data_IF_028889352194
#
_entry.id   IF_028889352194
#
_cell.length_a   1.000
_cell.length_b   1.000
_cell.length_c   1.000
_cell.angle_alpha   90.00
_cell.angle_beta   90.00
_cell.angle_gamma   90.00
#
_symmetry.space_group_name_H-M   'P 1'
#
loop_
_entity.id
_entity.type
_entity.pdbx_description
1 polymer ?
#
# COMPACT_ATOMS: atom_id res chain seq x y z
N UNK A 1 31.26 -22.49 -16.42
CA UNK A 1 30.80 -22.17 -14.95
C UNK A 1 30.78 -20.64 -14.66
N UNK A 2 30.16 -19.95 -15.34
CA UNK A 2 30.38 -18.07 -15.11
C UNK A 2 29.11 -17.31 -15.04
N UNK A 3 27.81 -18.12 -14.83
CA UNK A 3 26.47 -17.34 -14.80
C UNK A 3 25.59 -17.33 -13.69
N UNK A 4 26.32 -17.50 -12.36
CA UNK A 4 25.51 -17.35 -11.35
C UNK A 4 25.66 -15.77 -10.48
N UNK A 5 26.28 -14.76 -10.85
CA UNK A 5 27.09 -13.50 -10.53
C UNK A 5 25.96 -12.63 -10.66
N UNK A 6 25.16 -12.50 -11.72
CA UNK A 6 24.33 -11.87 -12.49
C UNK A 6 22.78 -11.84 -11.10
N UNK A 7 22.60 -13.06 -11.04
CA UNK A 7 21.53 -13.01 -9.64
C UNK A 7 21.85 -12.26 -8.72
N UNK A 8 23.15 -12.95 -8.19
CA UNK A 8 23.64 -11.90 -6.76
C UNK A 8 23.42 -10.60 -7.01
N UNK A 9 23.72 -9.62 -7.87
CA UNK A 9 24.00 -8.38 -8.16
C UNK A 9 22.53 -8.02 -7.92
N UNK A 10 21.42 -8.22 -8.84
CA UNK A 10 20.05 -8.43 -9.20
C UNK A 10 19.52 -8.54 -7.76
N UNK A 11 19.92 -9.34 -6.73
CA UNK A 11 19.94 -9.41 -5.18
C UNK A 11 20.21 -8.42 -4.16
N UNK A 12 20.94 -7.17 -4.35
CA UNK A 12 20.82 -5.88 -3.68
C UNK A 12 19.68 -5.60 -4.19
N UNK A 13 18.76 -6.29 -2.69
CA UNK A 13 16.99 -5.84 -2.66
C UNK A 13 17.48 -4.65 -2.35
N UNK A 14 15.91 -3.64 -1.61
CA UNK A 14 15.92 -2.51 -1.39
C UNK A 14 16.39 -2.20 -0.08
N UNK A 15 16.45 -3.54 0.61
CA UNK A 15 17.16 -3.59 2.18
C UNK A 15 18.37 -3.40 2.27
N UNK A 16 19.20 -2.85 1.28
CA UNK A 16 20.78 -2.60 1.47
C UNK A 16 21.06 -1.09 0.31
N UNK A 17 20.01 -1.12 -0.33
CA UNK A 17 20.26 0.02 -1.31
C UNK A 17 19.38 1.25 -0.72
N UNK A 18 18.67 1.11 0.04
CA UNK A 18 17.64 2.16 1.12
C UNK A 18 18.95 2.90 2.13
N UNK A 19 19.40 2.28 2.73
CA UNK A 19 20.54 2.60 3.60
C UNK A 19 21.57 3.43 3.39
N UNK A 20 21.91 2.97 2.22
CA UNK A 20 23.11 4.14 1.45
C UNK A 20 22.67 5.06 1.07
N UNK A 21 21.46 5.17 0.64
CA UNK A 21 20.78 6.52 -0.21
C UNK A 21 20.51 6.96 0.74
N UNK A 22 20.00 6.92 2.15
CA UNK A 22 20.08 7.48 3.07
C UNK A 22 21.06 8.35 3.81
N UNK A 23 22.54 7.34 4.10
CA UNK A 23 23.59 8.12 4.53
C UNK A 23 24.04 9.12 3.53
N UNK A 24 24.11 8.69 2.13
CA UNK A 24 24.63 10.12 1.59
C UNK A 24 23.53 11.47 1.66
N UNK A 25 22.37 11.63 1.57
CA UNK A 25 21.81 12.47 2.35
C UNK A 25 21.88 12.85 3.08
N UNK A 26 22.35 12.28 4.33
CA UNK A 26 22.74 13.00 5.66
C UNK A 26 23.78 13.47 5.21
N UNK A 27 24.84 13.15 4.73
CA UNK A 27 26.11 13.62 4.34
C UNK A 27 25.84 15.05 3.88
N UNK A 28 24.71 15.21 3.50
CA UNK A 28 24.68 16.65 2.60
C UNK A 28 25.18 16.39 1.12
N UNK A 29 24.98 15.27 0.56
CA UNK A 29 25.22 14.95 -1.05
C UNK A 29 23.38 14.68 -1.26
N UNK A 30 22.93 15.39 -2.40
CA UNK A 30 21.86 14.54 -3.03
C UNK A 30 20.71 14.44 -2.30
N UNK A 31 20.37 15.17 -1.17
CA UNK A 31 19.10 15.44 -0.34
C UNK A 31 17.77 15.37 -1.30
N UNK A 32 17.55 15.47 -2.21
CA UNK A 32 16.12 16.15 -2.62
C UNK A 32 15.98 14.76 -4.00
N UNK A 33 17.59 13.92 -4.51
CA UNK A 33 17.18 12.65 -4.80
C UNK A 33 17.14 12.00 -4.30
N UNK A 34 17.44 11.62 -2.65
CA UNK A 34 17.47 10.57 -1.53
C UNK A 34 15.95 10.61 -1.41
N UNK A 35 15.14 11.74 -1.15
CA UNK A 35 13.74 11.96 -0.95
C UNK A 35 12.64 11.46 -2.01
N UNK A 36 13.10 11.62 -3.38
CA UNK A 36 12.40 11.53 -4.74
C UNK A 36 12.63 10.05 -4.86
N UNK A 37 13.58 9.59 -4.61
CA UNK A 37 13.70 7.99 -4.90
C UNK A 37 13.07 7.03 -3.84
N UNK A 38 12.64 7.76 -2.51
CA UNK A 38 12.13 6.81 -1.43
C UNK A 38 10.91 7.14 -1.88
N UNK A 39 10.42 8.37 -2.11
CA UNK A 39 8.93 8.54 -2.67
C UNK A 39 8.76 7.35 -3.80
N UNK A 40 9.35 7.63 -4.92
CA UNK A 40 8.89 6.77 -5.96
C UNK A 40 9.20 5.58 -5.53
N UNK A 41 9.90 4.79 -5.19
CA UNK A 41 9.90 3.44 -4.17
C UNK A 41 8.57 3.04 -3.53
N UNK A 42 8.40 4.28 -2.83
CA UNK A 42 6.84 4.17 -1.84
C UNK A 42 5.51 4.04 -3.10
N UNK A 43 5.92 4.63 -3.56
CA UNK A 43 4.83 4.64 -4.77
C UNK A 43 4.47 3.46 -5.67
N UNK A 44 6.22 3.07 -6.13
CA UNK A 44 5.75 1.26 -6.79
C UNK A 44 5.27 0.70 -6.07
N UNK A 45 5.92 0.13 -4.76
CA UNK A 45 5.22 -0.71 -3.79
C UNK A 45 3.14 -0.62 -3.65
N UNK A 46 2.88 0.94 -3.68
CA UNK A 46 1.43 0.82 -3.69
C UNK A 46 0.40 0.87 -4.96
N UNK A 47 1.43 0.80 -6.06
CA UNK A 47 1.11 0.64 -7.31
C UNK A 47 0.54 -1.14 -7.34
N UNK A 48 1.70 -1.57 -7.21
CA UNK A 48 2.10 -3.24 -7.72
C UNK A 48 1.23 -3.71 -6.82
N UNK A 49 0.91 -3.56 -5.15
CA UNK A 49 -0.05 -4.14 -5.01
C UNK A 49 -1.55 -3.40 -5.37
N UNK A 50 -1.81 -2.59 -5.88
CA UNK A 50 -3.10 -2.16 -6.24
C UNK A 50 -3.50 -3.15 -7.76
N UNK A 51 -2.26 -2.80 -8.16
CA UNK A 51 -2.89 -3.61 -9.88
C UNK A 51 -2.70 -5.23 -9.27
N UNK A 52 -1.60 -6.12 -8.54
CA UNK A 52 -2.31 -7.28 -7.82
C UNK A 52 -3.34 -7.54 -7.25
N UNK A 53 -3.72 -6.82 -6.52
CA UNK A 53 -5.62 -6.91 -5.58
C UNK A 53 -6.77 -6.79 -7.02
N UNK A 54 -5.95 -6.00 -7.79
CA UNK A 54 -7.12 -6.02 -9.16
C UNK A 54 -7.79 -7.12 -10.08
N UNK A 55 -6.15 -7.83 -10.29
CA UNK A 55 -5.44 -8.60 -11.25
C UNK A 55 -6.19 -10.08 -10.00
N UNK A 56 -5.88 -10.06 -9.20
CA UNK A 56 -6.72 -10.99 -8.26
C UNK A 56 -8.25 -11.28 -8.09
N UNK A 57 -8.72 -10.33 -7.79
CA UNK A 57 -10.11 -9.95 -8.16
C UNK A 57 -10.66 -10.79 -9.47
N UNK A 58 -10.52 -10.19 -10.56
CA UNK A 58 -10.51 -10.41 -12.03
C UNK A 58 -10.49 -12.34 -11.87
N UNK A 59 -9.44 -12.82 -11.45
CA UNK A 59 -9.21 -14.24 -11.44
C UNK A 59 -9.96 -15.19 -10.40
N UNK A 60 -10.44 -14.57 -9.13
CA UNK A 60 -11.09 -15.22 -8.45
C UNK A 60 -12.80 -15.28 -8.50
N UNK A 61 -13.07 -14.28 -9.95
CA UNK A 61 -14.38 -13.97 -10.31
C UNK A 61 -15.00 -15.89 -11.02
N UNK A 62 -15.66 -16.22 -10.53
CA UNK A 62 -15.88 -17.76 -10.86
C UNK A 62 -17.09 -17.81 -10.94
N UNK A 63 -18.08 -16.91 -11.95
CA UNK A 63 -19.48 -16.59 -12.26
C UNK A 63 -20.03 -15.77 -13.13
N UNK A 64 -19.60 -14.33 -12.96
CA UNK A 64 -20.67 -13.36 -13.41
C UNK A 64 -19.34 -13.40 -15.29
N UNK A 65 -21.03 -12.60 -15.92
CA UNK A 65 -20.24 -11.87 -17.37
C UNK A 65 -18.53 -11.16 -17.02
N UNK A 66 -17.51 -11.68 -17.66
CA UNK A 66 -15.96 -11.46 -17.49
C UNK A 66 -16.22 -9.67 -18.01
N UNK A 67 -17.24 -9.41 -18.48
CA UNK A 67 -17.34 -8.11 -19.16
C UNK A 67 -17.47 -7.20 -17.75
N UNK A 68 -18.64 -7.32 -17.11
CA UNK A 68 -19.07 -6.96 -15.67
C UNK A 68 -18.23 -6.90 -14.69
N UNK A 69 -17.21 -8.19 -14.43
CA UNK A 69 -16.25 -8.06 -13.48
C UNK A 69 -14.99 -6.95 -13.65
N UNK A 70 -15.15 -7.09 -15.07
CA UNK A 70 -13.67 -5.96 -15.45
C UNK A 70 -14.22 -4.81 -15.49
N UNK A 71 -15.35 -4.16 -15.90
CA UNK A 71 -15.93 -2.78 -15.31
C UNK A 71 -15.77 -2.59 -13.57
N UNK A 72 -16.25 -4.15 -12.85
CA UNK A 72 -16.42 -3.98 -11.17
C UNK A 72 -15.05 -3.19 -10.70
N UNK A 73 -14.30 -4.33 -11.19
CA UNK A 73 -13.03 -4.31 -10.90
C UNK A 73 -12.48 -2.68 -10.96
N UNK A 74 -12.26 -1.63 -11.03
CA UNK A 74 -12.10 -0.65 -11.01
C UNK A 74 -12.72 0.15 -10.12
N UNK A 75 -14.08 0.05 -10.30
CA UNK A 75 -15.14 1.26 -9.21
C UNK A 75 -14.78 0.11 -8.10
N UNK A 76 -13.91 -0.95 -7.76
CA UNK A 76 -14.34 -1.29 -6.75
C UNK A 76 -12.88 -0.57 -5.78
N UNK A 77 -11.43 -0.87 -6.34
CA UNK A 77 -10.72 0.37 -6.29
C UNK A 77 -10.79 1.01 -5.92
N UNK A 78 -11.62 2.20 -6.69
CA UNK A 78 -11.56 3.78 -6.28
C UNK A 78 -12.83 3.52 -4.94
N UNK A 79 -13.41 3.08 -5.16
CA UNK A 79 -14.37 2.89 -3.96
C UNK A 79 -13.43 2.55 -2.56
N UNK A 80 -12.80 1.59 -2.89
CA UNK A 80 -11.47 1.07 -1.89
C UNK A 80 -10.77 2.40 -1.22
N UNK A 81 -10.47 3.03 -2.07
CA UNK A 81 -9.63 4.08 -1.89
C UNK A 81 -10.25 5.25 -1.36
N UNK A 82 -11.63 5.70 -1.39
CA UNK A 82 -12.16 6.68 -0.99
C UNK A 82 -12.58 6.37 0.66
N UNK A 83 -13.40 5.00 0.64
CA UNK A 83 -13.52 4.60 2.58
C UNK A 83 -12.11 4.66 2.72
N UNK A 84 -11.00 3.94 2.25
CA UNK A 84 -9.81 4.25 2.84
C UNK A 84 -9.31 5.60 3.43
N UNK A 85 -9.74 6.31 2.60
CA UNK A 85 -9.28 8.23 2.29
C UNK A 85 -10.23 8.78 3.44
N UNK A 86 -11.40 8.17 3.81
CA UNK A 86 -12.27 8.29 4.64
C UNK A 86 -11.82 8.16 6.17
N UNK A 87 -11.79 6.72 6.30
CA UNK A 87 -11.21 6.07 7.31
C UNK A 87 -10.05 6.77 7.58
N UNK A 88 -9.17 6.94 6.96
CA UNK A 88 -7.71 7.24 7.31
C UNK A 88 -7.79 8.58 7.53
N UNK A 89 -8.66 9.73 7.01
CA UNK A 89 -9.24 11.16 7.70
C UNK A 89 -10.06 11.25 9.11
N UNK A 90 -10.46 10.14 9.89
CA UNK A 90 -11.14 9.65 10.92
C UNK A 90 -9.92 9.76 12.18
N UNK A 91 -8.65 8.45 11.50
CA UNK A 91 -7.18 8.55 12.49
C UNK A 91 -6.97 10.00 12.61
N UNK A 92 -7.78 10.85 12.40
CA UNK A 92 -6.90 12.32 12.90
C UNK A 92 -7.02 12.57 14.27
N UNK A 93 -8.24 11.93 14.47
CA UNK A 93 -8.71 12.29 15.98
C UNK A 93 -8.40 11.46 17.04
N UNK A 94 -7.24 10.37 16.42
CA UNK A 94 -6.61 9.55 17.32
C UNK A 94 -5.80 9.79 18.70
N UNK A 95 -5.77 9.17 19.77
CA UNK A 95 -4.96 10.29 20.91
C UNK A 95 -3.51 9.50 20.60
N UNK A 96 -2.52 10.02 20.85
CA UNK A 96 -1.00 9.49 20.55
C UNK A 96 -0.62 8.04 21.44
N UNK A 97 -1.10 8.01 22.94
CA UNK A 97 -0.79 6.77 23.21
C UNK A 97 -1.48 4.95 22.95
N UNK A 98 -2.70 5.36 21.57
CA UNK A 98 -3.19 4.74 21.33
C UNK A 98 -3.01 4.22 20.00
N UNK A 99 -1.93 4.67 18.93
CA UNK A 99 -1.92 5.03 17.73
C UNK A 99 -2.05 3.58 16.93
N UNK A 100 -1.24 2.28 17.75
CA UNK A 100 -0.54 1.18 17.46
C UNK A 100 -2.11 0.24 17.55
N UNK A 101 -2.93 0.01 18.77
CA UNK A 101 -4.11 -0.47 18.41
C UNK A 101 -5.03 -0.17 17.65
N UNK A 102 -5.05 0.99 17.65
CA UNK A 102 -6.24 2.17 16.93
C UNK A 102 -6.20 1.67 15.30
N UNK A 103 -5.23 1.87 14.39
CA UNK A 103 -4.75 1.11 13.10
C UNK A 103 -5.11 -0.09 13.17
N UNK A 104 -4.87 -1.38 14.11
CA UNK A 104 -5.01 -2.60 13.99
C UNK A 104 -6.37 -3.10 14.25
N UNK A 105 -7.53 -1.82 15.18
CA UNK A 105 -8.51 -2.34 15.16
C UNK A 105 -9.50 -1.63 14.18
N UNK A 106 -9.06 -0.47 13.61
CA UNK A 106 -9.80 -0.09 12.65
C UNK A 106 -9.53 -0.64 11.10
N UNK A 107 -8.71 -1.34 11.20
CA UNK A 107 -7.90 -2.01 9.85
C UNK A 107 -8.26 -3.67 10.30
N UNK A 108 -8.82 -3.98 10.89
CA UNK A 108 -9.72 -5.23 11.43
C UNK A 108 -10.83 -5.25 10.46
N UNK A 109 -11.53 -4.02 11.42
CA UNK A 109 -13.12 -3.27 11.17
C UNK A 109 -13.32 -3.09 9.87
N UNK A 110 -12.12 -2.46 8.98
CA UNK A 110 -12.72 -2.63 7.34
C UNK A 110 -12.54 -3.79 6.36
N UNK A 111 -11.46 -4.91 7.16
CA UNK A 111 -11.66 -5.92 6.69
C UNK A 111 -12.96 -6.63 6.58
N UNK A 112 -13.19 -7.33 8.10
CA UNK A 112 -14.55 -7.78 7.91
C UNK A 112 -15.48 -7.06 7.80
N UNK A 113 -16.09 -5.72 7.30
CA UNK A 113 -16.80 -5.01 6.97
C UNK A 113 -16.29 -5.69 5.56
N UNK A 114 -16.03 -5.49 4.64
CA UNK A 114 -16.08 -5.92 3.76
C UNK A 114 -16.04 -7.02 3.12
N UNK A 115 -15.61 -8.52 3.85
CA UNK A 115 -15.97 -9.52 4.13
C UNK A 115 -17.59 -9.19 4.27
N UNK A 116 -17.97 -9.23 5.01
CA UNK A 116 -19.72 -9.01 5.49
C UNK A 116 -20.02 -8.23 4.07
N UNK A 117 -19.57 -7.93 3.51
CA UNK A 117 -20.19 -7.14 1.70
C UNK A 117 -20.44 -7.98 0.70
N UNK A 118 -19.75 -9.49 0.96
CA UNK A 118 -19.21 -9.86 -0.01
C UNK A 118 -18.20 -9.60 -1.52
N UNK A 119 -17.51 -8.28 -0.58
CA UNK A 119 -16.61 -7.46 -1.80
C UNK A 119 -15.11 -7.54 -1.61
N UNK A 120 -14.45 -9.01 -1.40
CA UNK A 120 -13.22 -10.05 -0.77
C UNK A 120 -12.06 -9.02 -1.27
N UNK A 121 -12.14 -8.54 -2.63
CA UNK A 121 -11.15 -7.52 -3.26
C UNK A 121 -10.72 -6.44 -2.55
N UNK A 122 -11.94 -5.71 -2.14
CA UNK A 122 -12.16 -4.10 -1.77
C UNK A 122 -10.91 -4.09 -0.61
N UNK A 123 -11.64 -4.64 0.58
CA UNK A 123 -11.30 -4.54 1.64
C UNK A 123 -9.33 -4.59 2.26
N UNK A 124 -8.76 -5.05 1.30
CA UNK A 124 -7.37 -5.08 1.30
C UNK A 124 -6.79 -3.79 0.72
N UNK A 125 -7.12 -3.05 -0.18
CA UNK A 125 -6.69 -1.76 -0.34
C UNK A 125 -7.59 -1.47 0.30
N UNK A 126 -8.78 -0.57 1.02
CA UNK A 126 -9.14 0.12 1.86
C UNK A 126 -8.25 -0.30 3.35
N UNK A 127 -7.87 -1.26 3.55
CA UNK A 127 -7.30 -1.11 4.94
C UNK A 127 -5.63 -0.14 4.23
N UNK A 128 -5.11 -0.41 3.25
CA UNK A 128 -3.56 -0.09 2.85
C UNK A 128 -3.45 0.93 2.83
N UNK A 129 -5.03 2.02 1.88
CA UNK A 129 -5.07 3.18 1.92
C UNK A 129 -5.28 3.88 2.93
N UNK A 130 -5.87 3.44 4.06
CA UNK A 130 -6.67 4.06 5.71
C UNK A 130 -5.45 3.94 6.11
N UNK A 131 -4.53 2.87 6.38
CA UNK A 131 -2.75 2.61 7.09
C UNK A 131 -1.99 3.42 6.83
N UNK A 132 -1.82 3.91 5.34
CA UNK A 132 -1.01 4.41 4.65
C UNK A 132 -1.31 6.39 5.18
N UNK A 133 -2.39 6.43 4.77
CA UNK A 133 -3.23 7.70 5.40
C UNK A 133 -3.00 8.29 6.57
N UNK A 134 -3.63 7.74 7.57
CA UNK A 134 -3.16 7.69 8.84
C UNK A 134 -1.93 7.85 9.53
N UNK A 135 -1.04 7.45 9.02
CA UNK A 135 0.54 7.45 9.28
C UNK A 135 1.45 8.34 8.58
N UNK A 136 1.11 8.79 7.75
CA UNK A 136 1.33 10.13 6.87
C UNK A 136 1.00 11.75 7.32
N UNK A 137 -0.52 11.28 7.99
CA UNK A 137 -1.03 12.45 8.82
C UNK A 137 -0.51 12.63 10.18
N UNK A 138 0.14 11.51 11.25
CA UNK A 138 0.49 11.48 12.44
C UNK A 138 2.52 12.21 12.02
N UNK A 139 2.99 12.00 11.09
CA UNK A 139 4.02 12.47 10.93
C UNK A 139 3.66 14.00 10.70
N UNK A 140 2.82 14.63 10.24
CA UNK A 140 2.66 16.17 10.29
C UNK A 140 2.20 16.49 11.65
N UNK A 141 2.32 16.00 12.57
CA UNK A 141 2.12 16.69 14.01
C UNK A 141 3.42 16.54 14.54
#
# INVERSE_FOLDING_TARGET
RKNTRSFLLAAASPAVVVPSIIKISQEGYGTHLSSMIIASCSLDDVYNISMFSVLMSVIFTTGDSLTLTLIKAPIQVVAGCILGGVVGYLGRFAPKKSRFPLLLSTSLAIYFGCVYAHVDSCGTLAVLVAAFLAVARWRKR
#
